data_IF_858162538270
#
_entry.id   IF_858162538270
#
_cell.length_a   1.000
_cell.length_b   1.000
_cell.length_c   1.000
_cell.angle_alpha   90.00
_cell.angle_beta   90.00
_cell.angle_gamma   90.00
#
_symmetry.space_group_name_H-M   'P 1'
#
loop_
_entity.id
_entity.type
_entity.pdbx_description
1 polymer ?
#
# COMPACT_ATOMS: atom_id res chain seq x y z
N UNK A 1 -18.15 9.16 22.97
CA UNK A 1 -16.76 9.15 22.47
C UNK A 1 -15.85 10.01 21.05
N UNK A 2 -15.35 10.93 21.47
CA UNK A 2 -14.84 11.80 20.29
C UNK A 2 -14.01 11.29 19.04
N UNK A 3 -14.79 11.56 17.82
CA UNK A 3 -14.32 11.61 16.93
C UNK A 3 -12.81 12.05 16.75
N UNK A 4 -11.57 11.31 16.97
CA UNK A 4 -10.47 12.13 16.60
C UNK A 4 -10.53 12.67 15.16
N UNK A 5 -10.29 13.60 15.03
CA UNK A 5 -10.04 13.99 13.69
C UNK A 5 -8.74 13.72 13.06
N UNK A 6 -8.95 12.93 12.39
CA UNK A 6 -7.45 12.48 11.72
C UNK A 6 -7.08 13.77 10.70
N UNK A 7 -6.18 14.53 11.22
CA UNK A 7 -5.67 15.38 10.25
C UNK A 7 -5.75 14.59 8.72
N UNK A 8 -6.45 15.62 8.15
CA UNK A 8 -6.16 15.28 6.42
C UNK A 8 -4.97 15.09 6.03
N UNK A 9 -4.22 14.16 6.11
CA UNK A 9 -2.65 13.84 6.10
C UNK A 9 -1.96 13.88 4.54
N UNK A 10 -3.61 13.48 3.71
CA UNK A 10 -2.95 13.65 2.47
C UNK A 10 -3.18 15.20 1.62
N UNK A 11 -3.99 16.03 2.43
CA UNK A 11 -4.19 17.25 1.67
C UNK A 11 -2.70 18.09 2.15
N UNK A 12 -2.30 17.83 3.79
CA UNK A 12 -0.52 18.40 4.11
C UNK A 12 0.56 17.79 3.63
N UNK A 13 0.03 16.24 2.96
CA UNK A 13 1.32 15.92 1.89
C UNK A 13 1.14 17.00 0.31
N UNK A 14 0.12 16.64 0.25
CA UNK A 14 0.19 17.15 -1.14
C UNK A 14 0.38 18.95 -0.56
N UNK A 15 -0.21 19.89 0.10
CA UNK A 15 0.58 21.07 0.28
C UNK A 15 2.04 21.07 0.80
N UNK A 16 2.85 20.20 0.99
CA UNK A 16 4.29 20.13 1.56
C UNK A 16 4.93 20.06 0.28
N UNK A 17 4.41 18.86 -0.76
CA UNK A 17 4.84 18.48 -2.14
C UNK A 17 4.59 19.99 -2.75
N UNK A 18 3.79 20.46 -3.04
CA UNK A 18 3.58 22.04 -3.53
C UNK A 18 4.96 22.60 -3.05
N UNK A 19 4.98 22.60 -1.69
CA UNK A 19 6.19 23.79 -1.22
C UNK A 19 7.59 23.44 -1.76
N UNK A 20 7.50 22.37 -1.80
CA UNK A 20 9.23 21.35 -2.43
C UNK A 20 9.18 21.83 -3.75
N UNK A 21 8.24 21.84 -4.35
CA UNK A 21 8.37 22.19 -6.11
C UNK A 21 7.97 24.19 -6.29
N UNK A 22 7.65 24.77 -5.50
CA UNK A 22 7.69 26.12 -5.39
C UNK A 22 8.78 26.86 -4.86
N UNK A 23 9.89 26.17 -4.35
CA UNK A 23 11.19 27.12 -3.23
C UNK A 23 12.33 26.30 -4.64
N UNK A 24 11.96 25.73 -5.59
CA UNK A 24 12.92 25.74 -7.07
C UNK A 24 14.38 25.14 -6.71
N UNK A 25 14.98 25.99 -5.64
CA UNK A 25 16.41 26.12 -6.17
C UNK A 25 16.78 26.31 -4.42
N UNK A 26 16.41 26.29 -3.23
CA UNK A 26 16.72 26.24 -1.86
C UNK A 26 16.41 25.28 -1.54
N UNK A 27 17.12 24.42 -0.59
CA UNK A 27 16.96 23.26 -0.03
C UNK A 27 15.45 23.26 1.14
N UNK A 28 14.99 22.95 0.75
CA UNK A 28 13.67 22.79 1.76
C UNK A 28 14.36 22.56 3.27
N UNK A 29 13.69 22.91 4.49
CA UNK A 29 14.21 22.93 5.35
C UNK A 29 14.41 21.45 5.79
N UNK A 30 15.37 20.73 6.98
CA UNK A 30 15.13 19.34 7.49
C UNK A 30 13.61 19.15 8.39
N UNK A 31 12.96 19.72 8.37
CA UNK A 31 12.21 19.67 9.42
C UNK A 31 10.64 19.70 8.40
N UNK A 32 10.75 20.13 7.16
CA UNK A 32 9.75 19.88 6.41
C UNK A 32 10.04 18.72 5.37
N UNK A 33 11.42 18.26 5.26
CA UNK A 33 11.86 16.70 4.95
C UNK A 33 11.12 15.67 5.71
N UNK A 34 11.30 15.69 6.98
CA UNK A 34 11.57 14.82 7.97
C UNK A 34 9.60 14.55 8.02
N UNK A 35 8.74 15.35 7.93
CA UNK A 35 7.57 15.91 7.97
C UNK A 35 6.90 15.13 6.20
N UNK A 36 7.38 15.03 5.19
CA UNK A 36 7.22 14.73 4.09
C UNK A 36 7.41 13.08 4.20
N UNK A 37 8.49 12.66 4.88
CA UNK A 37 8.94 11.19 4.62
C UNK A 37 8.36 10.43 6.02
N UNK A 38 7.41 11.50 6.88
CA UNK A 38 6.81 10.56 7.84
C UNK A 38 5.27 10.70 7.22
N UNK A 39 4.86 11.35 6.50
CA UNK A 39 3.65 11.00 5.88
C UNK A 39 3.36 10.25 5.01
N UNK A 40 4.49 10.20 3.84
CA UNK A 40 4.21 8.14 3.34
C UNK A 40 4.69 7.64 3.86
N UNK A 41 5.34 7.56 4.68
CA UNK A 41 5.26 6.18 5.78
C UNK A 41 3.75 6.07 6.30
N UNK A 42 2.87 6.92 6.95
CA UNK A 42 1.96 6.61 7.12
C UNK A 42 0.71 6.90 6.38
N UNK A 43 1.00 6.89 4.99
CA UNK A 43 0.10 6.64 3.42
C UNK A 43 0.76 5.43 3.28
N UNK A 44 1.28 4.33 3.96
CA UNK A 44 2.22 3.60 3.53
C UNK A 44 2.90 3.22 1.74
N UNK A 45 3.25 4.41 1.56
CA UNK A 45 3.78 4.54 -0.15
C UNK A 45 5.26 4.60 0.04
N UNK A 46 5.65 3.52 0.28
CA UNK A 46 7.61 3.40 0.36
C UNK A 46 7.88 3.53 -0.66
N UNK A 47 7.18 3.63 -2.00
CA UNK A 47 7.99 3.67 -3.08
C UNK A 47 8.54 5.08 -3.21
N UNK A 48 7.37 6.17 -3.03
CA UNK A 48 7.67 7.65 -3.06
C UNK A 48 8.06 7.84 -1.38
N UNK A 49 8.44 7.42 -0.91
CA UNK A 49 9.38 7.56 0.57
C UNK A 49 11.16 6.89 0.27
N UNK A 50 11.39 6.03 -0.51
CA UNK A 50 12.28 5.74 -0.95
C UNK A 50 13.13 6.51 -1.76
N UNK A 51 12.24 7.08 -3.13
CA UNK A 51 12.92 8.39 -4.03
C UNK A 51 12.93 9.28 -3.42
N UNK A 52 12.20 9.99 -2.41
CA UNK A 52 12.37 11.08 -1.37
C UNK A 52 13.71 10.74 -0.75
N UNK A 53 14.02 9.73 0.02
CA UNK A 53 14.97 9.71 0.96
C UNK A 53 16.63 9.52 -0.09
N UNK A 54 15.97 9.39 -1.53
CA UNK A 54 17.46 9.72 -2.43
C UNK A 54 17.86 10.57 -2.87
N UNK A 55 16.44 11.77 -2.97
CA UNK A 55 16.48 12.81 -3.29
C UNK A 55 17.27 14.14 -2.08
N UNK A 56 17.45 13.78 -1.14
CA UNK A 56 17.53 14.53 -0.12
C UNK A 56 19.38 14.71 -0.19
N UNK A 57 20.09 15.82 -0.64
CA UNK A 57 21.50 15.76 -0.02
C UNK A 57 21.87 15.46 0.52
N UNK A 58 23.29 15.12 0.84
CA UNK A 58 23.97 14.18 1.84
C UNK A 58 23.88 15.43 3.23
N UNK A 59 23.98 16.44 3.31
CA UNK A 59 24.16 18.02 3.93
C UNK A 59 23.02 17.78 5.01
N UNK A 60 21.88 17.39 4.42
CA UNK A 60 21.01 17.44 5.28
C UNK A 60 20.66 16.40 6.32
N UNK A 61 20.72 15.01 5.41
CA UNK A 61 20.92 13.71 6.17
C UNK A 61 21.92 13.93 7.42
N UNK A 62 23.22 14.10 7.17
CA UNK A 62 23.74 14.47 8.49
C UNK A 62 23.52 15.30 9.87
N UNK A 63 22.85 16.53 9.25
CA UNK A 63 22.29 17.80 10.28
C UNK A 63 21.13 17.28 10.71
N UNK A 64 20.20 16.23 10.52
CA UNK A 64 19.18 15.95 11.37
C UNK A 64 19.23 14.33 11.64
N UNK A 65 19.57 13.78 12.65
CA UNK A 65 19.86 12.58 13.04
C UNK A 65 18.20 11.84 13.03
N UNK A 66 17.16 12.64 13.21
CA UNK A 66 15.86 12.20 12.96
C UNK A 66 15.33 12.01 11.96
N UNK A 67 15.68 12.61 10.51
CA UNK A 67 14.99 12.06 9.41
C UNK A 67 15.77 10.43 9.22
N UNK A 68 17.32 10.44 9.29
CA UNK A 68 17.92 9.42 9.39
C UNK A 68 16.73 7.92 10.89
N UNK A 69 16.43 8.40 11.53
CA UNK A 69 15.52 7.63 12.83
C UNK A 69 14.14 7.10 11.69
N UNK A 70 13.90 8.38 11.31
CA UNK A 70 12.17 8.12 10.16
C UNK A 70 12.48 6.98 9.06
N UNK A 71 13.39 7.26 8.24
CA UNK A 71 14.00 5.92 7.30
C UNK A 71 14.29 5.22 8.35
N UNK A 72 14.82 4.75 9.43
CA UNK A 72 15.03 3.52 9.61
C UNK A 72 13.74 2.69 9.59
N UNK A 73 13.11 3.38 10.21
CA UNK A 73 11.03 2.97 10.37
C UNK A 73 11.12 2.77 9.17
N UNK A 74 10.89 2.98 7.83
CA UNK A 74 10.71 2.92 6.86
C UNK A 74 11.33 1.73 5.98
N UNK A 75 12.70 1.56 6.48
CA UNK A 75 13.66 0.27 6.18
C UNK A 75 12.96 -0.97 6.68
N UNK A 76 12.87 -0.97 7.89
CA UNK A 76 12.04 -2.13 8.77
C UNK A 76 10.69 -2.42 8.20
N UNK A 77 9.73 -1.52 7.81
CA UNK A 77 8.34 -1.53 7.14
C UNK A 77 8.63 -2.04 5.35
N UNK A 78 9.49 -1.57 4.66
CA UNK A 78 10.13 -2.12 3.72
C UNK A 78 10.19 -4.02 3.61
N UNK A 79 11.36 -3.83 4.56
CA UNK A 79 11.30 -5.87 4.96
C UNK A 79 10.28 -6.89 5.69
N UNK A 80 9.73 -5.64 6.35
CA UNK A 80 8.62 -6.32 6.83
C UNK A 80 8.69 -7.37 8.15
N UNK A 81 9.58 -6.12 8.30
CA UNK A 81 10.21 -6.78 9.93
C UNK A 81 9.33 -5.64 11.19
N UNK A 82 8.50 -6.37 11.71
CA UNK A 82 7.63 -5.93 12.47
C UNK A 82 7.42 -5.40 13.84
N UNK A 83 8.19 -6.49 14.66
CA UNK A 83 9.45 -6.39 15.93
C UNK A 83 9.79 -5.28 15.48
N UNK A 84 10.60 -5.35 14.94
CA UNK A 84 11.82 -4.04 14.51
C UNK A 84 11.47 -2.42 13.90
N UNK A 85 10.10 -2.53 13.62
CA UNK A 85 9.25 -1.60 13.43
C UNK A 85 8.76 -0.87 14.22
N UNK A 86 8.36 -1.34 15.53
CA UNK A 86 7.37 -1.21 16.52
C UNK A 86 8.67 -0.64 17.91
N UNK A 87 10.03 -1.16 18.20
CA UNK A 87 10.90 -1.23 18.49
C UNK A 87 11.58 0.59 17.77
N UNK A 88 11.79 1.03 17.04
CA UNK A 88 12.10 1.78 15.89
C UNK A 88 11.20 3.02 16.04
N UNK A 89 9.76 2.40 16.86
CA UNK A 89 8.87 4.04 16.39
C UNK A 89 9.01 4.29 18.23
N UNK A 90 9.41 3.44 19.16
CA UNK A 90 9.69 4.04 20.75
C UNK A 90 10.05 5.15 21.11
N UNK A 91 11.06 5.55 20.07
CA UNK A 91 12.14 7.02 19.97
C UNK A 91 11.16 8.29 19.96
N UNK A 92 12.30 8.93 20.99
CA UNK A 92 11.10 10.49 21.02
C UNK A 92 11.47 11.33 20.05
N UNK A 93 10.73 12.15 19.39
CA UNK A 93 10.19 12.90 17.97
C UNK A 93 9.82 14.12 18.38
N UNK A 94 10.36 15.16 17.56
CA UNK A 94 9.90 16.19 17.49
C UNK A 94 8.78 16.62 17.21
N UNK A 95 8.48 17.57 17.98
CA UNK A 95 6.79 17.93 18.03
C UNK A 95 6.00 17.93 16.81
N UNK A 96 6.62 18.41 15.83
CA UNK A 96 6.34 18.96 14.22
C UNK A 96 5.88 17.45 13.66
N UNK A 97 6.52 16.28 13.95
CA UNK A 97 6.37 14.38 13.50
C UNK A 97 5.43 13.89 14.39
N UNK A 98 5.66 14.17 15.76
CA UNK A 98 4.95 13.13 16.72
C UNK A 98 4.00 13.18 16.29
N UNK A 99 2.85 14.05 16.17
CA UNK A 99 1.95 13.91 15.67
C UNK A 99 1.55 12.45 14.40
N UNK A 100 2.33 12.60 13.67
CA UNK A 100 2.15 11.77 12.57
C UNK A 100 2.61 10.43 13.09
N UNK A 101 3.62 10.22 13.50
CA UNK A 101 4.39 9.14 13.83
C UNK A 101 3.33 8.44 14.64
N UNK A 102 2.79 9.55 15.84
CA UNK A 102 1.93 8.24 16.78
C UNK A 102 0.25 7.85 15.84
N UNK A 103 0.20 8.85 14.88
CA UNK A 103 -1.09 8.05 13.73
C UNK A 103 0.08 7.35 12.93
N UNK A 104 1.39 6.89 12.71
CA UNK A 104 1.70 5.69 12.19
C UNK A 104 1.83 4.64 13.46
N UNK A 105 1.72 4.99 14.18
CA UNK A 105 2.18 3.67 15.05
C UNK A 105 0.57 2.90 15.42
N UNK A 106 -0.68 4.20 15.10
CA UNK A 106 -2.07 3.91 15.18
C UNK A 106 -2.70 2.59 14.05
N UNK A 107 -1.81 3.67 12.47
CA UNK A 107 -2.11 3.18 11.84
C UNK A 107 -1.52 1.81 11.46
N UNK A 108 -0.52 1.53 11.96
CA UNK A 108 0.36 0.50 11.53
C UNK A 108 -0.63 -0.88 12.51
N UNK A 109 -0.83 -0.33 14.00
CA UNK A 109 -1.99 -1.77 14.41
C UNK A 109 -2.62 -1.81 13.78
N UNK A 110 -3.40 -0.42 13.39
CA UNK A 110 -4.34 -1.16 12.01
C UNK A 110 -4.55 -1.52 10.63
N UNK A 111 -3.19 -1.31 10.18
CA UNK A 111 -2.69 -2.16 9.00
C UNK A 111 -2.34 -3.83 9.66
N UNK A 112 -1.59 -3.89 11.00
CA UNK A 112 -1.20 -5.40 11.29
C UNK A 112 -2.93 -6.15 11.95
N UNK A 113 -3.91 -5.47 11.91
CA UNK A 113 -5.39 -5.57 12.36
C UNK A 113 -5.45 -7.04 11.53
N UNK A 114 -6.50 -7.70 12.25
CA UNK A 114 -6.33 -8.94 11.16
C UNK A 114 -7.26 -8.90 10.09
N UNK A 115 -8.24 -7.27 10.49
CA UNK A 115 -8.90 -7.00 9.45
C UNK A 115 -7.97 -6.83 8.09
N UNK A 116 -6.57 -5.93 8.14
CA UNK A 116 -5.67 -6.22 7.18
C UNK A 116 -4.90 -7.08 6.67
N UNK A 117 -4.80 -8.57 7.05
CA UNK A 117 -4.42 -10.17 6.89
C UNK A 117 -5.71 -10.21 5.98
N UNK A 118 -7.24 -9.82 6.51
CA UNK A 118 -8.12 -10.45 5.29
C UNK A 118 -7.84 -9.57 3.89
N UNK A 119 -7.45 -8.25 3.96
CA UNK A 119 -7.28 -7.47 2.57
C UNK A 119 -6.50 -8.16 1.69
N UNK A 120 -4.89 -8.66 2.64
CA UNK A 120 -3.86 -8.84 1.83
C UNK A 120 -4.58 -10.59 1.21
N UNK A 121 -5.13 -10.93 2.11
CA UNK A 121 -5.77 -12.74 1.79
C UNK A 121 -6.90 -12.54 0.93
N UNK A 122 -7.86 -11.41 0.85
CA UNK A 122 -8.82 -11.16 -0.38
C UNK A 122 -7.92 -10.95 -1.24
N UNK A 123 -7.29 -10.42 -1.10
CA UNK A 123 -6.12 -9.92 -2.62
C UNK A 123 -5.49 -11.06 -3.26
N UNK A 124 -4.70 -12.40 -2.60
CA UNK A 124 -4.05 -13.47 -2.57
C UNK A 124 -5.36 -14.53 -2.99
N UNK A 125 -6.38 -14.00 -2.82
CA UNK A 125 -7.56 -15.54 -2.42
C UNK A 125 -8.09 -14.94 -4.59
N UNK A 126 -8.44 -13.74 -4.67
CA UNK A 126 -8.46 -12.77 -5.70
C UNK A 126 -7.40 -13.17 -6.81
N UNK A 127 -6.17 -13.08 -6.63
CA UNK A 127 -5.77 -13.23 -7.26
C UNK A 127 -4.70 -15.21 -7.90
N UNK A 128 -5.14 -15.81 -6.69
CA UNK A 128 -5.12 -17.44 -7.12
C UNK A 128 -6.59 -17.60 -7.62
N UNK A 129 -7.72 -17.23 -7.70
CA UNK A 129 -8.90 -17.52 -8.66
C UNK A 129 -8.57 -16.79 -10.16
N UNK A 130 -7.53 -15.58 -10.53
CA UNK A 130 -7.80 -15.09 -11.63
C UNK A 130 -6.36 -16.44 -12.53
N UNK A 131 -5.32 -16.57 -11.50
CA UNK A 131 -4.27 -16.80 -12.08
C UNK A 131 -4.10 -18.55 -12.55
N UNK A 132 -4.85 -19.41 -11.62
CA UNK A 132 -5.20 -21.33 -11.61
C UNK A 132 -6.25 -21.54 -11.70
N UNK A 133 -6.13 -22.42 -12.58
CA UNK A 133 -7.39 -23.60 -12.93
C UNK A 133 -7.16 -24.59 -12.03
N UNK A 134 -6.35 -24.93 -11.68
CA UNK A 134 -5.87 -26.00 -10.44
C UNK A 134 -4.69 -25.57 -10.20
N UNK A 135 -4.23 -25.33 -8.39
CA UNK A 135 -3.13 -25.12 -7.49
C UNK A 135 -3.16 -26.10 -6.79
N UNK A 136 -1.89 -26.84 -6.32
CA UNK A 136 -1.39 -27.55 -5.00
C UNK A 136 -1.51 -26.40 -3.81
N UNK A 137 -2.28 -27.62 -2.49
CA UNK A 137 -3.13 -27.30 -1.46
C UNK A 137 -1.86 -26.40 -0.41
N UNK A 138 -0.45 -26.78 -0.93
CA UNK A 138 0.58 -26.35 -0.49
C UNK A 138 0.70 -25.03 -0.67
N UNK A 139 1.15 -25.03 -2.39
CA UNK A 139 1.29 -23.68 -2.69
C UNK A 139 0.38 -22.68 -2.16
N UNK A 140 -0.64 -23.18 -2.68
CA UNK A 140 -2.10 -22.26 -1.99
C UNK A 140 -2.08 -21.87 -0.70
N UNK A 141 -1.80 -22.47 0.33
CA UNK A 141 -1.23 -22.25 1.98
C UNK A 141 -0.35 -21.13 2.16
N UNK A 142 0.96 -21.43 1.53
CA UNK A 142 2.16 -20.34 1.28
C UNK A 142 1.52 -18.96 0.31
N UNK A 143 0.91 -19.15 -0.65
CA UNK A 143 -0.11 -18.12 -1.06
C UNK A 143 -1.11 -16.73 0.23
N UNK A 144 -1.24 -17.68 1.13
CA UNK A 144 -2.59 -17.37 1.77
C UNK A 144 -2.04 -16.89 3.06
N UNK A 145 -1.39 -17.03 3.20
CA UNK A 145 -0.24 -17.41 4.72
C UNK A 145 -1.15 -18.03 5.64
N UNK A 146 -1.35 -19.05 5.49
CA UNK A 146 -2.48 -20.18 6.51
C UNK A 146 -1.37 -21.64 6.44
N UNK A 147 -1.80 -22.09 7.62
CA UNK A 147 -1.84 -24.00 7.46
C UNK A 147 -2.54 -24.43 6.55
N UNK A 148 -2.02 -25.25 6.31
CA UNK A 148 -2.69 -26.34 4.69
C UNK A 148 -4.20 -26.72 5.40
N UNK A 149 -4.30 -26.75 6.41
CA UNK A 149 -5.57 -27.87 6.98
C UNK A 149 -6.77 -25.94 6.93
N UNK A 150 -6.28 -25.05 7.38
CA UNK A 150 -7.29 -23.76 7.61
C UNK A 150 -7.49 -23.57 5.81
N UNK A 151 -6.24 -23.78 4.77
CA UNK A 151 -6.48 -22.98 3.66
C UNK A 151 -7.38 -23.96 3.00
N UNK A 152 -7.77 -25.56 3.17
CA UNK A 152 -8.73 -26.05 2.32
C UNK A 152 -10.19 -25.80 3.36
N UNK A 153 -9.99 -25.38 4.44
CA UNK A 153 -11.57 -24.76 4.82
C UNK A 153 -11.83 -23.49 4.44
N UNK A 154 -10.94 -22.88 4.08
CA UNK A 154 -10.95 -21.06 3.30
C UNK A 154 -11.22 -21.47 2.31
N UNK A 155 -11.04 -22.42 1.25
CA UNK A 155 -11.37 -22.86 -0.23
C UNK A 155 -12.77 -23.43 -0.04
N UNK A 156 -13.16 -23.94 0.96
CA UNK A 156 -14.11 -25.05 0.63
C UNK A 156 -15.30 -24.23 1.21
N UNK A 157 -14.72 -23.01 1.91
CA UNK A 157 -16.06 -21.90 2.33
C UNK A 157 -16.30 -21.02 1.56
N UNK A 158 -15.21 -20.90 0.08
CA UNK A 158 -15.09 -19.71 -1.08
C UNK A 158 -15.95 -20.70 -2.28
N UNK A 159 -16.58 -22.33 -2.03
CA UNK A 159 -17.32 -22.81 -2.99
C UNK A 159 -16.23 -23.19 -3.46
N UNK A 160 -14.70 -23.59 -3.62
CA UNK A 160 -14.06 -23.64 -4.29
C UNK A 160 -13.99 -25.71 -4.30
N UNK A 161 -13.64 -26.28 -5.51
CA UNK A 161 -13.41 -27.81 -5.37
C UNK A 161 -12.23 -28.21 -4.97
N UNK A 162 -12.20 -29.04 -3.91
CA UNK A 162 -11.29 -29.63 -3.32
C UNK A 162 -11.00 -31.43 -3.42
N UNK A 163 -9.99 -31.65 -4.17
CA UNK A 163 -9.77 -32.79 -4.01
C UNK A 163 -8.50 -33.13 -3.42
N UNK A 164 -8.96 -34.38 -2.12
CA UNK A 164 -8.17 -34.28 -0.93
C UNK A 164 -7.46 -35.47 -1.33
N UNK A 165 -7.72 -36.47 -2.16
CA UNK A 165 -6.77 -37.11 -2.62
C UNK A 165 -5.13 -36.70 -3.18
N UNK A 166 -5.78 -36.11 -4.11
CA UNK A 166 -4.40 -35.50 -5.45
C UNK A 166 -4.09 -34.04 -4.47
N UNK A 167 -4.26 -33.42 -2.99
CA UNK A 167 -4.68 -32.28 -2.88
C UNK A 167 -4.33 -31.34 -3.75
N UNK A 168 -5.01 -31.21 -4.45
CA UNK A 168 -5.38 -30.13 -5.34
C UNK A 168 -6.52 -29.26 -5.22
N UNK A 169 -6.33 -28.02 -5.26
CA UNK A 169 -7.62 -27.06 -5.16
C UNK A 169 -7.86 -26.47 -6.42
N UNK A 170 -9.54 -26.26 -7.07
CA UNK A 170 -9.55 -25.97 -8.34
C UNK A 170 -10.23 -24.48 -8.19
N UNK A 171 -9.61 -23.63 -7.87
CA UNK A 171 -10.48 -21.97 -7.40
C UNK A 171 -11.38 -21.66 -8.58
N UNK A 172 -12.77 -20.97 -8.06
CA UNK A 172 -13.88 -21.00 -8.70
C UNK A 172 -13.50 -19.42 -9.54
N UNK A 173 -13.10 -19.52 -10.64
CA UNK A 173 -13.03 -18.82 -12.02
C UNK A 173 -13.93 -17.76 -11.61
N UNK A 174 -13.20 -16.50 -11.33
CA UNK A 174 -14.23 -15.06 -11.21
C UNK A 174 -14.94 -15.08 -12.92
N UNK A 175 -16.45 -15.83 -13.18
CA UNK A 175 -16.86 -14.65 -14.31
C UNK A 175 -16.07 -13.79 -14.80
N UNK A 176 -15.27 -13.27 -15.92
CA UNK A 176 -14.69 -12.39 -16.68
C UNK A 176 -16.07 -11.15 -16.75
N UNK A 177 -15.87 -9.93 -15.73
CA UNK A 177 -16.71 -9.49 -15.88
C UNK A 177 -17.56 -8.99 -17.19
N UNK A 178 -18.39 -8.86 -17.65
CA UNK A 178 -19.28 -8.72 -18.84
C UNK A 178 -18.72 -7.58 -19.58
N UNK A 179 -17.76 -7.90 -20.55
CA UNK A 179 -16.77 -6.38 -21.21
C UNK A 179 -18.32 -5.11 -21.08
N UNK A 180 -17.86 -3.97 -20.42
CA UNK A 180 -18.56 -3.06 -20.45
C UNK A 180 -19.20 -2.49 -21.08
N UNK A 181 -20.86 -2.90 -21.48
CA UNK A 181 -21.70 -2.20 -22.40
C UNK A 181 -21.58 -1.09 -22.67
N UNK A 182 -20.53 -0.40 -23.05
CA UNK A 182 -19.87 0.89 -23.84
C UNK A 182 -21.31 0.99 -24.58
N UNK A 183 -22.23 1.95 -24.20
CA UNK A 183 -23.80 2.48 -24.34
C UNK A 183 -22.88 2.85 -26.10
N UNK A 184 -23.92 2.85 -26.83
CA UNK A 184 -23.95 2.81 -28.26
C UNK A 184 -23.14 4.26 -28.66
N UNK A 185 -23.94 4.88 -27.53
CA UNK A 185 -23.87 6.40 -27.81
C UNK A 185 -22.08 6.77 -27.87
N UNK A 186 -21.86 6.01 -26.78
CA UNK A 186 -20.03 6.52 -26.07
C UNK A 186 -19.45 5.97 -27.52
N UNK A 187 -19.46 4.61 -28.41
CA UNK A 187 -18.91 4.62 -29.35
C UNK A 187 -19.06 5.68 -30.74
N UNK A 188 -20.07 6.24 -30.70
CA UNK A 188 -20.41 6.96 -32.00
C UNK A 188 -19.57 8.36 -31.95
N UNK A 189 -19.64 8.94 -30.50
CA UNK A 189 -18.77 9.68 -30.34
C UNK A 189 -17.15 9.71 -30.20
N UNK A 190 -16.72 8.44 -29.84
CA UNK A 190 -15.50 7.91 -30.23
C UNK A 190 -15.44 7.87 -31.46
N UNK A 191 -15.89 7.29 -32.39
CA UNK A 191 -15.76 6.90 -33.58
C UNK A 191 -15.62 8.23 -34.80
N UNK A 192 -16.47 9.48 -34.08
CA UNK A 192 -16.46 10.81 -34.60
C UNK A 192 -15.38 11.18 -34.34
N UNK A 193 -14.77 10.91 -33.13
CA UNK A 193 -13.43 11.79 -32.46
C UNK A 193 -11.95 10.94 -33.60
N UNK A 194 -12.46 10.17 -33.74
CA UNK A 194 -11.37 9.32 -34.83
C UNK A 194 -11.56 9.57 -36.02
N UNK A 195 -12.42 9.66 -37.12
CA UNK A 195 -12.92 10.71 -38.19
C UNK A 195 -12.26 11.78 -38.25
N UNK A 196 -13.19 12.62 -37.40
CA UNK A 196 -12.33 14.24 -37.48
C UNK A 196 -10.93 14.24 -37.42
N UNK A 197 -10.04 13.34 -36.40
CA UNK A 197 -8.75 13.70 -36.31
C UNK A 197 -8.09 12.62 -37.51
N UNK A 198 -8.48 12.01 -38.03
CA UNK A 198 -7.81 11.56 -39.54
C UNK A 198 -8.36 12.58 -40.35
N UNK A 199 -8.88 12.89 -40.62
CA UNK A 199 -9.20 13.93 -41.83
C UNK A 199 -9.02 15.27 -41.78
N UNK A 200 -8.28 15.78 -40.74
CA UNK A 200 -7.74 17.01 -40.18
C UNK A 200 -6.07 16.39 -40.42
#
# INVERSE_FOLDING_TARGET
MAAVATPDFQQLSLDLEKQELENGNSPCTASQYSQLLALYLVQCDLCNAKFLWKRIPQNIKQGCPELSNIWSVGQKMWLKDYTGTYDALQKDWSDDVKGIMASLQVNASLFFSPLAKDSVRERALRLVRLAYSSIAADDFATFVGMPVDKAIQAAQTEGWEVDLENRIITPQKLEALPAPTIMSEQHLSVLTDYVTFMEN
#
